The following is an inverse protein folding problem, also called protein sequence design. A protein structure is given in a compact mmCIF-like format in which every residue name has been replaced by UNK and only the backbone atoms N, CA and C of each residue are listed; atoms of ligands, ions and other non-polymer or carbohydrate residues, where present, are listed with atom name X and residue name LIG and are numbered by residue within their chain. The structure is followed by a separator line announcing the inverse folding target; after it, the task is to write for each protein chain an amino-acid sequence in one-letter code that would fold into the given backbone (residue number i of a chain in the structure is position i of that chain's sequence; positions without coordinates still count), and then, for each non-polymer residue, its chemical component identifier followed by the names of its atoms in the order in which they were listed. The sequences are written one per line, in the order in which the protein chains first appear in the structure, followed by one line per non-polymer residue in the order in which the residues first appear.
data_IF_313708946108
#
_entry.id   IF_313708946108
#
_cell.length_a   1.000
_cell.length_b   1.000
_cell.length_c   1.000
_cell.angle_alpha   90.00
_cell.angle_beta   90.00
_cell.angle_gamma   90.00
#
_symmetry.space_group_name_H-M   'P 1'
#
loop_
_entity.id
_entity.type
_entity.pdbx_description
1 polymer ?
#
# COMPACT_ATOMS: atom_id res chain seq x y z
N UNK A 1 1.80 -16.00 -9.31
CA UNK A 1 1.41 -14.24 -10.34
C UNK A 1 2.74 -13.94 -9.09
N UNK A 2 3.42 -13.38 -9.66
CA UNK A 2 4.41 -12.19 -9.27
C UNK A 2 4.01 -10.97 -8.35
N UNK A 3 3.44 -10.63 -7.87
CA UNK A 3 3.29 -8.99 -7.15
C UNK A 3 3.50 -8.00 -7.89
N UNK A 4 2.60 -7.24 -8.22
CA UNK A 4 3.21 -5.67 -8.93
C UNK A 4 4.52 -5.35 -7.79
N UNK A 5 5.01 -3.94 -9.00
CA UNK A 5 6.43 -3.46 -8.32
C UNK A 5 6.05 -2.95 -6.98
N UNK A 6 5.12 -1.91 -7.30
CA UNK A 6 4.70 -0.87 -5.74
C UNK A 6 4.82 -1.86 -4.61
N UNK A 7 3.75 -2.85 -4.75
CA UNK A 7 3.45 -3.78 -3.47
C UNK A 7 5.04 -4.48 -3.12
N UNK A 8 5.83 -5.03 -3.94
CA UNK A 8 6.89 -5.41 -3.85
C UNK A 8 7.86 -4.38 -2.73
N UNK A 9 7.95 -3.13 -3.17
CA UNK A 9 8.07 -1.83 -2.51
C UNK A 9 7.52 -1.61 -1.18
N UNK A 10 7.03 -2.74 -0.57
CA UNK A 10 6.54 -2.86 0.36
C UNK A 10 6.91 -3.62 1.45
N UNK A 11 8.22 -4.84 0.96
CA UNK A 11 8.81 -6.13 1.44
C UNK A 11 10.17 -4.93 1.80
N UNK A 12 10.78 -6.16 3.01
CA UNK A 12 12.44 -5.52 3.42
C UNK A 12 13.30 -6.29 3.04
N UNK A 13 14.02 -5.33 2.71
CA UNK A 13 15.25 -5.04 2.17
C UNK A 13 14.70 -5.06 0.38
N UNK A 14 13.92 -4.39 0.17
CA UNK A 14 13.12 -3.89 -0.91
C UNK A 14 14.66 -3.20 -2.04
N UNK A 15 15.50 -2.98 -1.28
CA UNK A 15 16.75 -1.90 -2.52
C UNK A 15 16.27 -0.81 -2.12
N UNK A 16 15.10 -0.09 -1.05
CA UNK A 16 15.29 1.49 -0.25
C UNK A 16 16.07 1.84 0.64
N UNK A 17 16.54 2.86 1.12
CA UNK A 17 16.62 3.29 2.27
C UNK A 17 16.04 2.87 3.09
N UNK A 18 17.10 2.45 4.63
CA UNK A 18 15.98 2.24 5.42
C UNK A 18 14.54 2.94 5.79
N UNK A 19 15.27 4.52 6.21
CA UNK A 19 14.41 5.61 6.30
C UNK A 19 13.25 5.64 5.16
N UNK A 20 13.68 5.40 3.59
CA UNK A 20 12.43 5.44 2.45
C UNK A 20 11.60 4.06 2.55
N UNK A 21 12.17 2.84 2.97
CA UNK A 21 11.29 1.71 3.27
C UNK A 21 10.23 2.04 4.49
N UNK A 22 10.92 2.81 5.46
CA UNK A 22 9.48 3.01 6.18
C UNK A 22 8.57 4.40 5.96
N UNK A 23 8.90 5.15 5.50
CA UNK A 23 8.31 5.95 5.00
C UNK A 23 6.93 5.00 4.03
N UNK A 24 7.65 4.54 2.77
CA UNK A 24 6.90 3.82 1.45
C UNK A 24 5.75 2.65 2.25
N UNK A 25 6.43 2.28 2.91
CA UNK A 25 5.38 1.10 3.49
C UNK A 25 4.21 1.62 4.43
N UNK A 26 4.64 2.98 4.82
CA UNK A 26 3.71 3.61 5.63
C UNK A 26 2.55 4.02 4.49
N UNK A 27 2.59 5.13 3.86
CA UNK A 27 1.95 5.95 2.72
C UNK A 27 1.28 4.67 2.09
N UNK A 28 1.98 3.64 1.61
CA UNK A 28 1.12 2.50 0.58
C UNK A 28 0.17 1.90 1.68
N UNK A 29 0.34 1.63 3.07
CA UNK A 29 -0.69 1.21 3.65
C UNK A 29 -1.46 2.23 3.96
N UNK A 30 -1.72 3.07 4.57
CA UNK A 30 -2.52 4.11 4.55
C UNK A 30 -3.20 4.33 3.57
N UNK A 31 -2.74 4.71 1.94
CA UNK A 31 -3.77 4.47 0.45
C UNK A 31 -4.28 3.34 0.49
N UNK A 32 -4.11 2.43 0.36
CA UNK A 32 -4.83 0.93 0.58
C UNK A 32 -6.04 0.75 1.60
N UNK A 33 -5.78 1.13 2.65
CA UNK A 33 -6.87 1.29 3.52
C UNK A 33 -7.91 2.02 2.96
N UNK A 34 -7.58 3.40 2.57
CA UNK A 34 -8.30 4.94 1.91
C UNK A 34 -9.33 4.28 0.95
N UNK A 35 -8.86 3.13 0.00
CA UNK A 35 -8.75 2.71 -0.64
C UNK A 35 -10.44 1.83 -0.64
N UNK A 36 -9.61 1.12 0.20
CA UNK A 36 -10.88 -0.08 0.64
C UNK A 36 -12.34 0.84 1.46
N UNK A 37 -11.77 1.76 2.24
CA UNK A 37 -13.05 2.50 2.76
C UNK A 37 -14.08 3.21 1.82
N UNK A 38 -13.59 3.51 0.50
CA UNK A 38 -13.93 3.80 -0.05
C UNK A 38 -14.51 3.45 -0.84
N UNK A 39 -14.28 2.30 -1.26
CA UNK A 39 -14.82 1.04 -2.36
C UNK A 39 -15.84 0.31 -1.24
N UNK A 40 -16.04 0.28 0.31
CA UNK A 40 -17.11 -0.21 0.79
C UNK A 40 -18.14 1.08 1.18
N UNK A 41 -18.06 2.12 1.05
CA UNK A 41 -18.82 3.37 1.34
C UNK A 41 -19.76 3.23 0.43
N UNK A 42 -18.91 3.06 -0.58
CA UNK A 42 -19.74 3.12 -2.33
C UNK A 42 -20.85 1.65 -2.50
N UNK A 43 -19.90 0.41 -2.16
CA UNK A 43 -20.95 -0.46 -1.84
C UNK A 43 -22.01 -0.09 -0.74
N UNK A 44 -22.16 -0.29 0.47
CA UNK A 44 -22.88 0.34 1.38
C UNK A 44 -23.98 1.37 0.75
N UNK A 45 -23.98 1.97 0.21
CA UNK A 45 -24.63 3.42 -0.62
C UNK A 45 -25.16 3.04 -2.25
N UNK A 46 -25.23 2.02 -2.47
CA UNK A 46 -25.41 1.39 -3.88
C UNK A 46 -26.75 0.26 -3.47
#
# INVERSE_FOLDING_TARGET
MKKPIHERLTEKNNGLTKTQEVLYRRDFKQAKETAKNIENENKVNM
#
